data_IF_521721431601
#
_entry.id   IF_521721431601
#
_cell.length_a   1.000
_cell.length_b   1.000
_cell.length_c   1.000
_cell.angle_alpha   90.00
_cell.angle_beta   90.00
_cell.angle_gamma   90.00
#
_symmetry.space_group_name_H-M   'P 1'
#
loop_
_entity.id
_entity.type
_entity.pdbx_description
1 polymer ?
#
# COMPACT_ATOMS: atom_id res chain seq x y z
N UNK A 1 6.53 -13.49 11.18
CA UNK A 1 6.15 -12.93 10.01
C UNK A 1 5.12 -11.70 10.09
N UNK A 2 5.31 -10.51 9.62
CA UNK A 2 4.38 -9.31 9.88
C UNK A 2 3.54 -9.63 8.51
N UNK A 3 1.96 -8.97 8.71
CA UNK A 3 1.40 -8.83 7.81
C UNK A 3 0.20 -7.85 7.96
N UNK A 4 -0.21 -7.31 6.63
CA UNK A 4 -1.62 -6.54 6.91
C UNK A 4 -1.96 -6.93 5.96
N UNK A 5 -3.89 -5.59 6.16
CA UNK A 5 -4.75 -5.82 5.09
C UNK A 5 -5.15 -5.01 4.57
N UNK A 6 -5.06 -4.39 3.05
CA UNK A 6 -5.36 -3.25 3.19
C UNK A 6 -6.91 -3.13 1.87
N UNK A 7 -7.98 -2.25 2.72
CA UNK A 7 -9.08 -1.74 1.86
C UNK A 7 -8.67 -0.03 1.09
N UNK A 8 -9.27 -0.18 -0.27
CA UNK A 8 -8.32 0.31 -1.29
C UNK A 8 -9.47 1.66 -1.41
N UNK A 9 -10.80 0.94 -1.34
CA UNK A 9 -12.27 1.66 -1.50
C UNK A 9 -12.95 1.34 -1.30
N UNK A 10 -14.38 1.57 -1.16
CA UNK A 10 -15.72 1.16 -1.16
C UNK A 10 -16.77 1.10 -2.55
N UNK A 11 -16.46 -0.53 -2.79
CA UNK A 11 -17.68 -0.58 -4.12
C UNK A 11 -18.69 0.22 -4.01
N UNK A 12 -19.20 -0.22 -2.84
CA UNK A 12 -20.50 0.13 -2.34
C UNK A 12 -20.87 1.96 -2.45
N UNK A 13 -19.61 2.77 -2.64
CA UNK A 13 -20.07 3.84 -2.96
C UNK A 13 -19.82 4.09 -4.63
N UNK A 14 -20.73 4.66 -5.16
CA UNK A 14 -20.29 4.25 -6.73
C UNK A 14 -19.33 5.58 -7.41
N UNK A 15 -18.93 6.34 -6.30
CA UNK A 15 -17.89 7.57 -7.16
C UNK A 15 -16.40 6.74 -6.43
N UNK A 16 -16.37 6.20 -5.64
CA UNK A 16 -15.25 5.58 -5.52
C UNK A 16 -15.29 3.84 -6.01
N UNK A 17 -16.08 3.50 -6.41
CA UNK A 17 -16.22 2.27 -7.60
C UNK A 17 -15.78 2.66 -8.75
N UNK A 18 -15.73 3.79 -9.54
CA UNK A 18 -15.52 4.58 -10.64
C UNK A 18 -14.00 4.69 -10.74
N UNK A 19 -12.98 5.59 -9.47
CA UNK A 19 -11.84 5.38 -9.36
C UNK A 19 -11.36 4.29 -9.36
N UNK A 20 -11.81 2.96 -8.48
CA UNK A 20 -11.40 1.76 -8.08
C UNK A 20 -11.35 1.30 -9.90
N UNK A 21 -12.37 1.30 -11.22
CA UNK A 21 -11.66 1.74 -11.96
C UNK A 21 -10.55 1.90 -12.94
N UNK A 22 -9.97 3.17 -12.20
CA UNK A 22 -9.39 4.29 -12.95
C UNK A 22 -8.09 3.69 -12.97
N UNK A 23 -7.08 3.61 -14.34
CA UNK A 23 -5.83 3.07 -14.14
C UNK A 23 -4.80 4.10 -13.42
N UNK A 24 -4.92 5.21 -13.23
CA UNK A 24 -4.28 5.69 -12.60
C UNK A 24 -4.53 6.04 -11.17
N UNK A 25 -5.65 5.77 -10.63
CA UNK A 25 -6.00 5.58 -9.38
C UNK A 25 -5.10 4.00 -8.73
N UNK A 26 -5.40 3.25 -9.72
CA UNK A 26 -4.45 1.76 -9.02
C UNK A 26 -3.26 2.15 -9.59
N UNK A 27 -2.41 2.88 -10.36
CA UNK A 27 -1.04 3.10 -10.19
C UNK A 27 -0.65 4.14 -9.17
N UNK A 28 -1.66 4.68 -8.38
CA UNK A 28 -1.23 5.83 -7.44
C UNK A 28 -0.96 4.80 -6.06
N UNK A 29 -2.24 3.54 -5.93
CA UNK A 29 -1.89 3.09 -4.61
C UNK A 29 -1.12 2.15 -4.55
N UNK A 30 -0.50 1.24 -5.92
CA UNK A 30 0.76 0.25 -6.18
C UNK A 30 1.82 1.14 -5.36
N UNK A 31 1.94 2.36 -6.21
CA UNK A 31 3.01 3.07 -5.87
C UNK A 31 3.17 3.10 -4.57
N UNK A 32 2.26 3.54 -3.43
CA UNK A 32 1.89 3.57 -2.04
C UNK A 32 2.09 2.69 -1.39
N UNK A 33 1.88 1.46 -1.65
CA UNK A 33 2.04 -0.17 -1.09
C UNK A 33 3.84 -0.15 -1.38
N UNK A 34 4.47 -0.05 -2.66
CA UNK A 34 5.68 -0.61 -2.71
C UNK A 34 6.30 0.82 -1.56
N UNK A 35 6.32 1.80 -1.84
CA UNK A 35 6.47 2.87 -0.91
C UNK A 35 6.29 2.60 0.53
N UNK A 36 5.75 2.39 0.91
CA UNK A 36 5.55 1.31 2.20
C UNK A 36 6.39 0.44 2.62
N UNK A 37 5.92 -0.50 1.66
CA UNK A 37 6.85 -1.78 2.18
C UNK A 37 8.87 -1.46 2.15
N UNK A 38 9.01 -0.45 1.13
CA UNK A 38 10.51 -0.05 1.25
C UNK A 38 10.40 0.45 2.28
N UNK A 39 9.71 1.48 2.89
CA UNK A 39 9.91 2.35 4.35
C UNK A 39 10.10 0.82 5.42
N UNK A 40 9.38 0.11 5.29
CA UNK A 40 9.34 -1.45 6.23
C UNK A 40 10.45 -1.95 6.49
N UNK A 41 10.92 -2.36 5.29
CA UNK A 41 11.99 -2.78 5.18
C UNK A 41 13.04 -2.68 5.51
N UNK A 42 13.24 -1.23 4.72
CA UNK A 42 14.50 -0.86 5.35
C UNK A 42 14.52 -0.09 6.89
N UNK A 43 13.43 0.27 7.67
CA UNK A 43 13.62 0.33 9.02
C UNK A 43 14.10 -1.90 9.73
N UNK A 44 13.54 -2.10 9.27
CA UNK A 44 13.63 -3.58 9.69
C UNK A 44 15.15 -3.67 9.58
N UNK A 45 15.72 -3.60 8.47
CA UNK A 45 17.05 -3.69 8.34
C UNK A 45 17.91 -2.88 9.34
N UNK A 46 17.69 -1.69 9.24
CA UNK A 46 18.44 -0.81 10.57
C UNK A 46 18.24 -1.66 11.53
N UNK A 47 17.09 -1.83 12.35
CA UNK A 47 17.50 -2.32 13.63
C UNK A 47 17.76 -3.85 13.79
N UNK A 48 18.00 -4.99 12.29
CA UNK A 48 18.52 -5.83 12.47
C UNK A 48 20.64 -5.98 12.93
N UNK A 49 20.71 -4.39 12.44
CA UNK A 49 21.86 -4.57 11.49
C UNK A 49 22.56 -3.79 12.95
N UNK A 50 21.97 -3.44 13.94
CA UNK A 50 22.64 -3.26 15.47
C UNK A 50 22.83 -4.43 16.41
N UNK A 51 24.05 -5.05 15.72
CA UNK A 51 24.72 -5.77 16.88
C UNK A 51 26.57 -5.23 16.88
#
# INVERSE_FOLDING_TARGET
MPAALIEMAFISNPDEEKLLNSPQFQQQFAQGIVSGMDNFFLQAAQKGGGK
#
